data_IF_190109747963
#
_entry.id   IF_190109747963
#
_cell.length_a   1.000
_cell.length_b   1.000
_cell.length_c   1.000
_cell.angle_alpha   90.00
_cell.angle_beta   90.00
_cell.angle_gamma   90.00
#
_symmetry.space_group_name_H-M   'P 1'
#
loop_
_entity.id
_entity.type
_entity.pdbx_description
1 polymer ?
#
# COMPACT_ATOMS: atom_id res chain seq x y z
N UNK A 1 -24.65 9.78 4.78
CA UNK A 1 -24.03 10.06 3.74
C UNK A 1 -22.10 10.16 4.74
N UNK A 2 -21.82 9.78 5.03
CA UNK A 2 -20.61 10.03 5.69
C UNK A 2 -19.77 9.99 4.35
N UNK A 3 -18.84 10.71 3.98
CA UNK A 3 -17.76 10.72 2.80
C UNK A 3 -16.98 10.43 3.78
N UNK A 4 -16.31 9.49 3.97
CA UNK A 4 -14.86 9.23 4.48
C UNK A 4 -14.10 10.26 3.34
N UNK A 5 -13.52 11.20 4.27
CA UNK A 5 -12.33 12.47 3.94
C UNK A 5 -11.17 10.99 3.42
N UNK A 6 -10.62 11.05 2.40
CA UNK A 6 -9.81 10.43 1.72
C UNK A 6 -8.64 10.95 2.38
N UNK A 7 -7.61 10.13 3.38
CA UNK A 7 -6.90 10.71 4.37
C UNK A 7 -5.83 9.81 3.65
N UNK A 8 -5.13 10.94 3.31
CA UNK A 8 -3.00 10.35 2.52
C UNK A 8 -2.39 9.75 3.56
N UNK A 9 -1.86 8.75 4.07
CA UNK A 9 -1.03 7.87 4.87
C UNK A 9 0.34 8.08 4.49
N UNK A 10 1.40 8.49 5.07
CA UNK A 10 2.35 8.03 4.23
C UNK A 10 3.25 6.71 4.95
N UNK A 11 3.44 6.19 3.97
CA UNK A 11 3.46 4.47 4.36
C UNK A 11 5.39 4.45 4.59
N UNK A 12 6.01 4.76 5.42
CA UNK A 12 7.11 4.65 5.99
C UNK A 12 7.69 2.97 5.81
N UNK A 13 7.02 2.08 6.31
CA UNK A 13 7.21 1.06 6.50
C UNK A 13 6.38 -0.62 6.15
N UNK A 14 6.77 -1.43 5.77
CA UNK A 14 6.22 -2.74 5.46
C UNK A 14 5.06 -2.85 6.73
N UNK A 15 5.06 -2.35 7.74
CA UNK A 15 3.96 -2.64 8.93
C UNK A 15 3.25 -1.80 8.41
N UNK A 16 3.27 -0.64 8.52
CA UNK A 16 2.35 0.17 8.44
C UNK A 16 1.34 0.00 6.80
N UNK A 17 2.40 -0.56 5.85
CA UNK A 17 1.53 -1.41 4.79
C UNK A 17 0.37 -2.11 4.78
N UNK A 18 0.87 -2.88 5.87
CA UNK A 18 -0.18 -4.01 6.09
C UNK A 18 -0.94 -3.55 6.61
N UNK A 19 -0.70 -2.63 7.89
CA UNK A 19 -2.39 -2.18 8.76
C UNK A 19 -3.01 -1.20 7.66
N UNK A 20 -2.78 -0.79 6.70
CA UNK A 20 -3.32 0.10 5.94
C UNK A 20 -3.85 -0.79 4.95
N UNK A 21 -3.61 -1.64 4.38
CA UNK A 21 -4.38 -3.12 4.02
C UNK A 21 -5.49 -3.78 4.81
N UNK A 22 -4.91 -3.65 6.33
CA UNK A 22 -6.25 -4.39 6.86
C UNK A 22 -7.55 -3.79 7.50
N UNK A 23 -6.78 -2.52 8.02
CA UNK A 23 -7.52 -1.43 8.36
C UNK A 23 -8.46 -0.15 7.59
N UNK A 24 -7.93 0.01 6.35
CA UNK A 24 -8.18 0.71 5.32
C UNK A 24 -8.92 0.52 3.86
N UNK A 25 -8.16 -0.67 3.82
CA UNK A 25 -8.86 -0.98 2.45
C UNK A 25 -10.19 -1.53 2.38
N UNK A 26 -11.38 -1.01 1.41
CA UNK A 26 -12.32 -1.60 0.92
C UNK A 26 -12.87 -2.67 1.06
N UNK A 27 -13.71 -3.48 2.12
CA UNK A 27 -14.61 -4.91 1.45
C UNK A 27 -14.79 -5.17 0.29
N UNK A 28 -15.05 -4.41 -0.44
CA UNK A 28 -15.02 -4.28 -1.99
C UNK A 28 -13.97 -4.55 -2.79
N UNK A 29 -13.28 -3.91 -2.63
CA UNK A 29 -12.07 -4.07 -3.63
C UNK A 29 -10.92 -5.18 -2.36
N UNK A 30 -10.86 -5.97 -2.44
CA UNK A 30 -10.52 -7.32 -1.81
C UNK A 30 -10.24 -8.19 -2.72
N UNK A 31 -9.76 -7.71 -3.72
CA UNK A 31 -9.30 -8.82 -4.83
C UNK A 31 -8.52 -9.80 -4.98
N UNK A 32 -7.62 -10.37 -5.82
CA UNK A 32 -6.96 -10.98 -6.02
C UNK A 32 -5.18 -10.35 -5.43
N UNK A 33 -4.96 -9.27 -6.43
CA UNK A 33 -4.22 -8.38 -5.43
C UNK A 33 -4.23 -7.55 -4.72
N UNK A 34 -5.11 -7.39 -3.75
CA UNK A 34 -5.23 -7.93 -2.20
C UNK A 34 -4.39 -8.99 -1.36
N UNK A 35 -4.55 -10.08 -1.61
CA UNK A 35 -3.97 -11.05 -1.06
C UNK A 35 -2.62 -11.20 -1.46
N UNK A 36 -2.06 -10.82 -2.67
CA UNK A 36 -0.58 -11.18 -2.77
C UNK A 36 0.18 -10.06 -2.25
N UNK A 37 -0.70 -8.34 -2.43
CA UNK A 37 0.04 -7.73 -1.60
C UNK A 37 0.54 -8.22 -0.11
N UNK A 38 -0.93 -8.42 0.66
CA UNK A 38 -0.85 -8.70 1.84
C UNK A 38 0.44 -9.89 1.89
N UNK A 39 0.21 -11.00 1.08
CA UNK A 39 1.45 -12.18 1.19
C UNK A 39 2.86 -11.44 1.34
N UNK A 40 3.17 -10.21 0.57
CA UNK A 40 4.55 -9.94 0.28
C UNK A 40 4.75 -8.70 1.13
N UNK A 41 3.95 -8.35 1.91
CA UNK A 41 4.24 -8.00 3.01
C UNK A 41 4.65 -8.63 4.36
N UNK A 42 4.05 -9.67 4.66
CA UNK A 42 4.19 -10.09 5.77
C UNK A 42 5.37 -10.97 4.89
N UNK A 43 5.80 -11.25 4.24
CA UNK A 43 7.28 -11.86 3.61
C UNK A 43 8.55 -10.76 3.58
N UNK A 44 8.26 -10.00 3.51
CA UNK A 44 8.79 -8.68 3.57
C UNK A 44 9.21 -8.13 5.36
N UNK A 45 7.88 -8.35 6.14
CA UNK A 45 8.58 -8.41 7.42
C UNK A 45 8.76 -9.68 8.15
N UNK A 46 8.98 -10.50 7.26
CA UNK A 46 9.79 -11.92 7.74
C UNK A 46 11.38 -11.66 7.14
N UNK A 47 11.93 -10.79 6.77
CA UNK A 47 12.82 -10.57 5.63
C UNK A 47 12.83 -11.29 4.66
N UNK A 48 12.24 -12.24 3.99
CA UNK A 48 11.73 -12.87 2.64
C UNK A 48 12.17 -12.33 1.63
N UNK A 49 11.20 -10.53 1.65
CA UNK A 49 10.72 -10.59 0.88
C UNK A 49 11.39 -8.79 0.85
N UNK A 50 11.64 -7.90 -0.01
CA UNK A 50 12.10 -6.72 0.00
C UNK A 50 11.34 -5.51 0.14
N UNK A 51 10.90 -4.41 1.03
CA UNK A 51 10.51 -3.38 0.96
C UNK A 51 10.05 -3.04 -0.26
N UNK A 52 10.86 -2.39 -1.76
CA UNK A 52 10.29 -2.62 -2.82
C UNK A 52 9.34 -3.36 -3.62
N UNK A 53 9.49 -4.57 -3.14
CA UNK A 53 8.80 -5.63 -3.77
C UNK A 53 6.84 -5.54 -2.96
N UNK A 54 7.17 -5.42 -2.01
CA UNK A 54 6.09 -5.29 -0.96
C UNK A 54 5.01 -3.70 -1.32
N UNK A 55 5.88 -2.93 -1.94
CA UNK A 55 5.78 -1.49 -2.46
C UNK A 55 5.23 -1.92 -3.98
N UNK A 56 5.61 -2.70 -4.67
CA UNK A 56 5.24 -2.67 -5.97
C UNK A 56 3.56 -3.51 -5.77
N UNK A 57 3.68 -4.76 -5.01
CA UNK A 57 2.43 -5.12 -5.10
C UNK A 57 1.39 -4.23 -4.47
N UNK A 58 1.75 -3.46 -3.47
CA UNK A 58 0.60 -2.81 -2.89
C UNK A 58 0.45 -1.22 -3.84
N UNK A 59 1.23 -1.43 -4.48
CA UNK A 59 0.66 -0.26 -5.93
C UNK A 59 -0.22 -0.73 -6.96
N UNK A 60 0.11 -2.11 -7.07
CA UNK A 60 -0.73 -2.95 -8.19
C UNK A 60 -2.03 -3.66 -7.38
N UNK A 61 -2.21 -3.41 -5.94
CA UNK A 61 -3.38 -3.72 -5.08
C UNK A 61 -4.53 -2.34 -5.29
N UNK A 62 -3.66 -1.20 -4.89
CA UNK A 62 -4.58 -0.01 -5.51
C UNK A 62 -4.65 0.60 -6.44
N UNK A 63 -4.37 0.07 -7.29
CA UNK A 63 -4.62 0.44 -9.06
C UNK A 63 -5.68 -0.70 -9.15
N UNK A 64 -5.81 -1.89 -8.49
CA UNK A 64 -6.69 -2.77 -8.90
C UNK A 64 -8.08 -1.83 -8.07
N UNK A 65 -8.31 -1.41 -6.83
CA UNK A 65 -8.97 -1.29 -6.24
C UNK A 65 -9.43 0.35 -6.30
N UNK A 66 -8.86 1.47 -7.22
CA UNK A 66 -9.29 2.59 -7.62
C UNK A 66 -8.55 3.16 -6.51
N UNK A 67 -7.85 3.02 -5.85
CA UNK A 67 -7.60 3.65 -4.71
C UNK A 67 -6.18 4.32 -4.76
N UNK A 68 -6.21 5.59 -4.77
CA UNK A 68 -5.36 6.73 -5.24
C UNK A 68 -3.81 6.58 -4.28
N UNK A 69 -2.66 6.94 -4.78
CA UNK A 69 -1.34 6.46 -3.85
C UNK A 69 -0.54 7.43 -4.70
N UNK A 70 -0.14 8.36 -3.71
CA UNK A 70 0.66 9.45 -3.75
C UNK A 70 2.14 8.47 -3.66
N UNK A 71 3.05 8.46 -4.41
CA UNK A 71 4.54 8.72 -4.34
C UNK A 71 4.92 9.68 -4.00
N UNK A 72 5.31 10.05 -2.81
CA UNK A 72 6.60 10.93 -2.82
C UNK A 72 7.51 10.82 -3.37
N UNK A 73 7.54 11.31 -4.45
CA UNK A 73 8.59 11.58 -5.40
C UNK A 73 9.73 12.35 -4.53
N UNK A 74 10.99 12.32 -4.16
CA UNK A 74 11.74 12.48 -3.45
C UNK A 74 11.93 13.28 -4.91
N UNK A 75 12.13 14.86 -4.27
CA UNK A 75 12.42 16.22 -5.28
C UNK A 75 13.92 16.21 -5.24
N UNK A 76 14.41 15.35 -6.55
CA UNK A 76 15.80 15.23 -7.28
C UNK A 76 15.86 16.84 -8.37
N UNK A 77 15.76 17.83 -7.33
CA UNK A 77 16.03 19.31 -8.41
C UNK A 77 16.46 20.07 -7.25
N UNK A 78 17.72 20.10 -7.16
CA UNK A 78 18.85 20.81 -5.94
C UNK A 78 19.27 22.12 -7.35
N UNK A 79 19.77 23.20 -6.85
CA UNK A 79 21.12 23.25 -6.33
C UNK A 79 20.91 23.97 -4.77
#
# INVERSE_FOLDING_TARGET
MTGAAGRVLNIASVEEATECLLQLWPPAEKGRKYRAARQVCLDALEGKETAKHARSAFIAAAKEADIYIRERTPSLANP
#
